data_IF_369827595521
#
_entry.id   IF_369827595521
#
_cell.length_a   1.000
_cell.length_b   1.000
_cell.length_c   1.000
_cell.angle_alpha   90.00
_cell.angle_beta   90.00
_cell.angle_gamma   90.00
#
_symmetry.space_group_name_H-M   'P 1'
#
loop_
_entity.id
_entity.type
_entity.pdbx_description
1 polymer ?
#
# COMPACT_ATOMS: atom_id res chain seq x y z
N UNK A 1 -19.99 -14.70 -33.87
CA UNK A 1 -19.39 -13.67 -33.13
C UNK A 1 -18.41 -13.21 -34.12
N UNK A 2 -18.35 -11.84 -34.63
CA UNK A 2 -17.55 -11.22 -35.11
C UNK A 2 -16.17 -10.71 -34.53
N UNK A 3 -14.74 -10.77 -35.11
CA UNK A 3 -13.80 -11.18 -34.44
C UNK A 3 -13.00 -9.47 -34.76
N UNK A 4 -12.66 -8.77 -33.75
CA UNK A 4 -12.08 -7.43 -34.15
C UNK A 4 -11.52 -7.46 -35.28
N UNK A 5 -10.91 -6.83 -36.14
CA UNK A 5 -9.58 -6.31 -37.08
C UNK A 5 -8.34 -6.37 -36.46
N UNK A 6 -7.20 -6.94 -36.80
CA UNK A 6 -6.20 -6.98 -36.59
C UNK A 6 -5.61 -5.92 -36.79
N UNK A 7 -5.21 -5.28 -35.59
CA UNK A 7 -4.66 -3.60 -35.37
C UNK A 7 -5.91 -2.54 -34.81
N UNK A 8 -6.83 -3.09 -34.50
CA UNK A 8 -8.14 -1.98 -33.68
C UNK A 8 -7.41 -2.53 -32.18
N UNK A 9 -7.31 -1.09 -31.25
CA UNK A 9 -7.36 -1.14 -29.94
C UNK A 9 -8.36 -0.03 -29.59
N UNK A 10 -8.16 -0.28 -27.62
CA UNK A 10 -8.75 0.49 -27.14
C UNK A 10 -7.20 1.10 -25.97
N UNK A 11 -7.37 2.65 -26.51
CA UNK A 11 -5.91 3.33 -25.93
C UNK A 11 -6.63 3.72 -24.53
N UNK A 12 -6.54 3.29 -22.93
CA UNK A 12 -6.64 4.21 -22.01
C UNK A 12 -5.41 5.54 -21.83
N UNK A 13 -5.81 6.34 -22.02
CA UNK A 13 -5.59 7.35 -21.60
C UNK A 13 -5.65 7.39 -20.40
N UNK A 14 -4.44 8.15 -19.69
CA UNK A 14 -4.76 8.73 -18.10
C UNK A 14 -3.92 10.64 -18.09
N UNK A 15 -5.05 11.49 -17.91
CA UNK A 15 -4.56 13.06 -17.66
C UNK A 15 -4.47 12.95 -18.91
N UNK A 16 -4.69 12.86 -20.48
CA UNK A 16 -3.94 12.95 -21.43
C UNK A 16 -2.88 12.44 -21.84
N UNK A 17 -2.76 11.41 -21.12
CA UNK A 17 -1.27 10.89 -21.23
C UNK A 17 -1.50 9.84 -22.27
N UNK A 18 -0.93 9.49 -23.11
CA UNK A 18 -0.92 8.18 -24.20
C UNK A 18 0.18 7.17 -23.78
N UNK A 19 0.19 6.10 -23.61
CA UNK A 19 0.73 5.00 -23.63
C UNK A 19 1.82 5.07 -24.85
N UNK A 20 2.99 4.51 -24.82
CA UNK A 20 3.82 5.04 -25.89
C UNK A 20 3.57 3.60 -26.65
N UNK A 21 3.36 2.47 -26.25
CA UNK A 21 3.19 1.26 -26.88
C UNK A 21 1.75 1.31 -27.95
N UNK A 22 1.08 2.43 -27.68
CA UNK A 22 -0.36 2.56 -28.37
C UNK A 22 -0.18 3.41 -29.75
N UNK A 23 1.61 3.87 -29.78
CA UNK A 23 2.09 4.41 -30.83
C UNK A 23 1.78 3.97 -32.33
N UNK A 24 2.24 2.49 -32.23
CA UNK A 24 2.09 2.02 -33.07
C UNK A 24 0.42 1.80 -33.80
N UNK A 25 -0.42 1.40 -32.80
CA UNK A 25 -1.68 1.36 -32.92
C UNK A 25 -2.46 2.73 -33.60
N UNK A 26 -1.62 3.48 -33.16
CA UNK A 26 -2.43 4.96 -33.39
C UNK A 26 -1.98 5.52 -34.79
N UNK A 27 -1.02 5.18 -35.38
CA UNK A 27 -0.80 5.38 -36.63
C UNK A 27 -0.83 4.56 -37.70
N UNK A 28 -1.37 3.48 -37.35
CA UNK A 28 -1.95 2.71 -38.26
C UNK A 28 -3.64 2.30 -38.26
N UNK A 29 -4.10 3.67 -37.37
CA UNK A 29 -5.49 3.29 -37.45
C UNK A 29 -6.10 3.86 -38.93
N UNK A 30 -7.36 3.23 -38.90
CA UNK A 30 -8.06 3.93 -40.17
C UNK A 30 -8.86 4.78 -39.61
N UNK A 31 -9.48 4.60 -38.96
CA UNK A 31 -10.30 5.16 -37.54
C UNK A 31 -9.91 5.73 -36.52
N UNK A 32 -9.59 6.98 -35.65
CA UNK A 32 -9.61 7.33 -34.47
C UNK A 32 -10.58 8.08 -33.49
N UNK A 33 -10.90 7.39 -32.50
CA UNK A 33 -12.44 7.85 -32.15
C UNK A 33 -11.57 8.19 -30.54
N UNK A 34 -12.57 9.19 -30.09
CA UNK A 34 -11.60 9.49 -28.55
C UNK A 34 -13.18 10.20 -27.90
N UNK A 35 -13.43 9.81 -26.45
CA UNK A 35 -13.94 10.05 -25.39
C UNK A 35 -13.88 11.99 -25.29
N UNK A 36 -12.78 12.48 -25.51
CA UNK A 36 -12.25 13.86 -25.11
C UNK A 36 -11.95 14.29 -25.95
N UNK A 37 -12.81 15.16 -26.64
CA UNK A 37 -12.97 16.01 -28.13
C UNK A 37 -11.29 16.44 -28.55
N UNK A 38 -10.62 16.32 -27.19
CA UNK A 38 -9.36 17.03 -28.13
C UNK A 38 -8.47 15.96 -28.83
N UNK A 39 -8.73 15.05 -28.37
CA UNK A 39 -7.93 13.70 -28.17
C UNK A 39 -8.64 12.83 -30.28
N UNK A 40 -9.70 12.94 -30.52
CA UNK A 40 -10.17 12.64 -31.49
C UNK A 40 -11.45 12.76 -31.75
N UNK A 41 -12.66 12.19 -32.82
CA UNK A 41 -13.83 12.56 -32.83
C UNK A 41 -14.82 11.54 -31.59
N UNK A 42 -15.77 11.57 -31.58
CA UNK A 42 -16.40 11.25 -30.78
C UNK A 42 -17.14 9.57 -31.23
N UNK A 43 -17.18 8.47 -30.68
CA UNK A 43 -17.76 7.16 -31.18
C UNK A 43 -18.78 7.30 -31.98
N UNK A 44 -18.95 6.93 -33.03
CA UNK A 44 -20.70 6.16 -33.71
C UNK A 44 -20.90 5.08 -33.25
N UNK A 45 -22.04 5.17 -33.14
CA UNK A 45 -23.26 4.40 -32.93
C UNK A 45 -22.80 2.60 -33.10
N UNK A 46 -22.49 2.48 -34.47
CA UNK A 46 -21.47 1.50 -35.51
C UNK A 46 -20.76 1.46 -34.87
N UNK A 47 -19.58 1.46 -34.23
CA UNK A 47 -18.23 1.33 -33.92
C UNK A 47 -18.03 -0.12 -33.50
N UNK A 48 -18.75 -0.83 -33.02
CA UNK A 48 -18.38 -2.77 -33.32
C UNK A 48 -18.57 -3.35 -34.81
N UNK A 49 -19.29 -3.06 -35.47
CA UNK A 49 -19.50 -3.20 -37.22
C UNK A 49 -18.34 -2.83 -37.74
N UNK A 50 -17.79 -1.34 -37.00
CA UNK A 50 -16.55 -1.07 -38.03
C UNK A 50 -14.92 -1.47 -37.26
N UNK A 51 -15.19 -1.61 -36.03
CA UNK A 51 -14.17 -2.57 -35.27
C UNK A 51 -14.00 -3.81 -35.90
N UNK A 52 -14.55 -4.67 -36.69
CA UNK A 52 -14.51 -5.68 -37.15
C UNK A 52 -14.23 -5.89 -38.60
N UNK A 53 -14.43 -4.56 -39.14
CA UNK A 53 -14.52 -4.10 -40.68
C UNK A 53 -12.92 -3.86 -41.12
N UNK A 54 -12.58 -2.56 -40.06
CA UNK A 54 -11.18 -2.01 -40.67
C UNK A 54 -10.19 -1.09 -38.87
N UNK A 55 -9.31 -1.25 -39.37
CA UNK A 55 -8.52 -0.68 -37.82
C UNK A 55 -8.66 0.54 -37.05
N UNK A 56 -9.58 0.06 -35.94
CA UNK A 56 -10.59 1.27 -35.21
C UNK A 56 -9.67 1.12 -33.97
N UNK A 57 -9.34 2.90 -33.49
CA UNK A 57 -8.41 2.69 -32.25
C UNK A 57 -9.55 3.94 -31.05
N UNK A 58 -9.81 3.46 -30.44
CA UNK A 58 -10.45 4.12 -29.29
C UNK A 58 -9.72 4.55 -28.28
N UNK A 59 -9.77 5.73 -28.37
CA UNK A 59 -8.87 6.25 -26.88
C UNK A 59 -9.67 7.07 -26.05
N UNK A 60 -9.72 6.31 -24.76
CA UNK A 60 -10.84 6.89 -23.56
C UNK A 60 -9.82 7.37 -22.00
N UNK A 61 -10.60 7.59 -21.22
CA UNK A 61 -10.16 7.70 -20.28
C UNK A 61 -10.65 6.62 -19.03
N UNK A 62 -12.00 6.24 -19.29
CA UNK A 62 -12.45 5.39 -18.76
C UNK A 62 -13.22 4.04 -19.65
N UNK A 63 -12.62 3.05 -18.66
CA UNK A 63 -13.24 1.14 -19.22
C UNK A 63 -14.24 0.91 -19.06
N UNK A 64 -15.14 1.93 -18.63
CA UNK A 64 -16.63 1.40 -17.98
C UNK A 64 -17.38 1.96 -19.10
N UNK A 65 -16.84 3.32 -20.03
CA UNK A 65 -17.57 3.88 -20.80
C UNK A 65 -18.32 2.80 -21.67
N UNK A 66 -19.25 3.00 -22.37
CA UNK A 66 -20.45 2.04 -23.37
C UNK A 66 -19.71 1.75 -24.61
N UNK A 67 -18.70 2.73 -25.36
CA UNK A 67 -18.12 2.51 -26.06
C UNK A 67 -16.67 1.52 -25.80
N UNK A 68 -15.94 1.73 -24.98
CA UNK A 68 -15.01 0.86 -24.13
C UNK A 68 -15.51 -0.35 -23.98
N UNK A 69 -16.45 -0.88 -23.38
CA UNK A 69 -16.95 -2.08 -23.05
C UNK A 69 -17.75 -2.89 -24.25
N UNK A 70 -17.79 -2.07 -25.16
CA UNK A 70 -18.39 -2.44 -26.73
C UNK A 70 -17.11 -3.25 -26.98
N UNK A 71 -16.30 -2.60 -27.12
CA UNK A 71 -15.09 -3.24 -28.03
C UNK A 71 -14.37 -4.22 -27.31
N UNK A 72 -14.21 -4.13 -25.97
CA UNK A 72 -13.65 -4.99 -24.88
C UNK A 72 -14.98 -6.43 -25.17
N UNK A 73 -15.91 -6.47 -24.90
CA UNK A 73 -16.55 -7.57 -25.49
C UNK A 73 -16.42 -8.21 -27.06
N UNK A 74 -16.28 -7.19 -27.41
CA UNK A 74 -15.43 -8.28 -29.21
C UNK A 74 -14.16 -8.69 -29.10
N UNK A 75 -13.16 -8.50 -27.99
CA UNK A 75 -11.88 -9.07 -27.58
C UNK A 75 -10.83 -7.65 -28.35
N UNK A 76 -11.28 -6.53 -28.85
CA UNK A 76 -9.82 -5.66 -28.62
C UNK A 76 -9.48 -4.79 -27.65
N UNK A 77 -7.69 -5.57 -27.73
CA UNK A 77 -7.09 -5.05 -27.04
C UNK A 77 -7.19 -4.23 -26.01
N UNK A 78 -6.72 -3.69 -24.86
CA UNK A 78 -6.72 -3.11 -24.07
C UNK A 78 -5.10 -2.53 -24.15
N UNK A 79 -4.57 -1.12 -24.47
CA UNK A 79 -3.58 -0.55 -24.94
C UNK A 79 -3.06 0.63 -22.68
N UNK A 80 -2.85 0.35 -22.47
CA UNK A 80 -2.67 1.04 -20.93
C UNK A 80 -1.05 1.13 -20.67
N UNK A 81 -0.82 2.12 -20.23
CA UNK A 81 0.41 2.42 -19.10
C UNK A 81 0.62 1.80 -18.34
N UNK A 82 1.47 1.31 -17.52
CA UNK A 82 1.62 0.56 -16.29
C UNK A 82 1.31 2.53 -15.15
N UNK A 83 0.48 2.24 -14.21
CA UNK A 83 0.27 3.44 -13.23
C UNK A 83 -0.92 4.10 -13.79
N UNK A 84 -1.59 3.90 -14.52
CA UNK A 84 -2.50 4.92 -15.20
C UNK A 84 -3.43 5.57 -14.08
N UNK A 85 -3.69 4.16 -13.15
CA UNK A 85 -4.62 4.31 -11.94
C UNK A 85 -4.12 5.39 -11.11
N UNK A 86 -2.75 5.31 -11.40
CA UNK A 86 -2.64 6.18 -9.62
C UNK A 86 -2.36 7.95 -10.49
N UNK A 87 -2.45 8.16 -11.60
CA UNK A 87 -2.91 9.15 -12.11
C UNK A 87 -3.83 9.53 -12.35
N UNK A 88 -5.17 8.70 -12.45
CA UNK A 88 -6.24 8.93 -11.76
C UNK A 88 -6.71 8.99 -10.36
N UNK A 89 -6.17 8.59 -9.34
CA UNK A 89 -6.47 8.62 -8.08
C UNK A 89 -5.68 9.80 -7.72
N UNK A 90 -4.69 10.32 -8.11
CA UNK A 90 -3.92 11.81 -7.72
C UNK A 90 -4.68 12.89 -7.93
N UNK A 91 -5.54 12.88 -9.27
CA UNK A 91 -6.35 13.42 -9.81
C UNK A 91 -7.93 14.14 -9.19
N UNK A 92 -8.17 12.60 -8.52
CA UNK A 92 -9.78 12.26 -7.63
C UNK A 92 -9.01 12.95 -6.66
N UNK A 93 -7.93 13.00 -6.12
CA UNK A 93 -8.10 13.47 -4.81
C UNK A 93 -7.54 15.39 -4.96
N UNK A 94 -6.78 15.39 -6.25
CA UNK A 94 -6.59 17.68 -7.01
C UNK A 94 -8.35 17.78 -6.48
N UNK A 95 -9.38 17.37 -7.27
CA UNK A 95 -10.25 17.38 -7.12
C UNK A 95 -11.17 17.84 -5.92
N UNK A 96 -11.23 16.74 -4.93
CA UNK A 96 -11.76 16.55 -3.66
C UNK A 96 -11.43 17.75 -2.84
N UNK A 97 -9.89 18.27 -2.46
CA UNK A 97 -9.43 19.40 -2.05
C UNK A 97 -9.83 20.54 -3.03
N UNK A 98 -10.00 20.53 -3.95
CA UNK A 98 -9.61 22.00 -4.99
C UNK A 98 -11.63 22.91 -4.51
N UNK A 99 -11.38 23.50 -4.95
CA UNK A 99 -12.71 24.71 -4.80
C UNK A 99 -13.57 24.11 -5.07
N UNK A 100 -15.14 23.69 -4.64
CA UNK A 100 -16.44 23.26 -5.39
C UNK A 100 -15.81 21.64 -4.66
N UNK A 101 -14.86 21.19 -4.32
CA UNK A 101 -14.55 19.79 -4.09
C UNK A 101 -15.54 19.18 -2.61
N UNK A 102 -14.49 18.40 -2.52
CA UNK A 102 -15.74 18.14 -0.90
C UNK A 102 -15.19 18.67 0.51
N UNK A 103 -16.10 19.78 1.14
CA UNK A 103 -16.22 20.19 2.20
C UNK A 103 -15.23 19.98 3.42
N UNK A 104 -15.41 18.37 3.47
CA UNK A 104 -14.58 17.58 4.79
C UNK A 104 -13.14 17.75 4.26
N UNK A 105 -13.04 17.42 2.84
CA UNK A 105 -11.11 17.02 2.52
C UNK A 105 -10.63 18.40 2.69
N UNK A 106 -11.03 19.44 2.43
CA UNK A 106 -10.48 20.58 2.63
C UNK A 106 -10.22 21.11 4.06
N UNK A 107 -10.84 20.46 5.27
CA UNK A 107 -10.54 21.09 6.38
C UNK A 107 -9.46 20.40 6.46
N UNK A 108 -9.01 19.25 5.85
CA UNK A 108 -8.21 18.07 6.77
C UNK A 108 -6.55 18.90 6.56
N UNK A 109 -5.92 18.28 8.03
CA UNK A 109 -4.62 18.93 7.97
C UNK A 109 -3.98 17.55 8.30
N UNK A 110 -2.41 17.10 7.90
CA UNK A 110 -1.78 16.66 8.47
C UNK A 110 -1.61 15.67 10.00
N UNK A 111 -2.13 16.79 11.32
CA UNK A 111 -2.95 16.75 12.30
C UNK A 111 -3.88 15.54 12.60
N UNK A 112 -4.78 15.81 11.38
CA UNK A 112 -6.05 15.14 11.63
C UNK A 112 -6.38 14.56 10.98
N UNK A 113 -5.79 13.71 10.31
CA UNK A 113 -5.42 12.91 9.58
C UNK A 113 -4.53 11.50 9.52
N UNK A 114 -3.56 11.81 10.67
CA UNK A 114 -2.94 10.77 11.50
C UNK A 114 -3.84 9.67 12.01
N UNK A 115 -4.82 9.99 12.92
CA UNK A 115 -5.31 8.85 13.43
C UNK A 115 -6.20 7.85 12.36
N UNK A 116 -6.49 8.25 10.83
CA UNK A 116 -6.90 7.38 9.62
C UNK A 116 -5.33 6.69 9.18
N UNK A 117 -4.43 7.41 8.82
CA UNK A 117 -3.47 6.82 8.37
C UNK A 117 -2.79 5.62 9.62
N UNK A 118 -2.79 5.89 10.38
CA UNK A 118 -2.85 4.71 11.91
C UNK A 118 -3.61 3.85 11.85
N UNK A 119 -4.85 3.90 11.37
CA UNK A 119 -6.34 2.92 11.43
C UNK A 119 -6.04 2.36 9.91
N UNK A 120 -5.41 2.66 8.73
CA UNK A 120 -5.49 1.84 7.77
C UNK A 120 -4.26 0.93 7.78
N UNK A 121 -3.08 1.55 8.41
CA UNK A 121 -1.89 0.83 8.29
C UNK A 121 -2.18 -0.59 9.05
N UNK A 122 -3.48 -0.50 10.12
CA UNK A 122 -4.10 -2.04 10.86
C UNK A 122 -4.76 -2.50 10.51
N UNK A 123 -5.56 -1.89 9.58
CA UNK A 123 -6.11 -2.70 8.77
C UNK A 123 -5.41 -3.63 7.79
N UNK A 124 -4.68 -2.94 6.91
CA UNK A 124 -3.52 -3.33 5.65
C UNK A 124 -3.20 -4.49 6.62
N UNK A 125 -2.73 -4.29 8.05
CA UNK A 125 -1.77 -5.65 8.70
C UNK A 125 -2.84 -6.92 8.75
N UNK A 126 -4.29 -6.43 8.98
CA UNK A 126 -5.10 -7.40 9.58
C UNK A 126 -5.48 -8.44 8.43
N UNK A 127 -5.56 -7.62 7.31
CA UNK A 127 -5.58 -8.16 5.85
C UNK A 127 -4.19 -9.00 5.39
N UNK A 128 -3.37 -8.70 5.66
CA UNK A 128 -2.05 -9.90 5.40
C UNK A 128 -2.27 -10.92 6.27
N UNK A 129 -2.47 -10.41 7.73
CA UNK A 129 -2.71 -11.91 8.62
C UNK A 129 -3.53 -13.05 8.41
N UNK A 130 -4.45 -12.23 7.68
CA UNK A 130 -5.39 -13.04 7.52
C UNK A 130 -5.99 -13.58 5.85
N UNK A 131 -4.73 -13.58 4.84
CA UNK A 131 -4.75 -13.82 3.85
C UNK A 131 -5.78 -13.42 2.86
N UNK A 132 -6.26 -12.21 3.19
CA UNK A 132 -7.60 -11.98 2.14
C UNK A 132 -7.12 -11.14 1.02
N UNK A 133 -7.36 -11.65 0.49
CA UNK A 133 -6.17 -11.01 -1.22
C UNK A 133 -7.98 -9.59 -1.39
N UNK A 134 -8.84 -9.66 -1.21
CA UNK A 134 -9.57 -8.62 -1.09
C UNK A 134 -9.78 -7.66 -0.36
N UNK A 135 -9.94 -7.69 0.82
CA UNK A 135 -9.22 -6.90 2.00
C UNK A 135 -7.97 -6.32 1.87
N UNK A 136 -6.82 -6.98 1.49
CA UNK A 136 -5.40 -6.81 1.17
C UNK A 136 -5.69 -5.47 0.16
N UNK A 137 -6.30 -5.75 -1.45
CA UNK A 137 -6.16 -4.88 -2.42
C UNK A 137 -7.15 -3.33 -1.73
N UNK A 138 -8.01 -3.42 -0.81
CA UNK A 138 -8.71 -2.57 -0.41
C UNK A 138 -8.04 -1.78 0.55
N UNK A 139 -7.29 -2.20 1.48
CA UNK A 139 -6.62 -1.34 2.31
C UNK A 139 -5.50 -0.76 1.70
N UNK A 140 -4.49 -1.31 0.95
CA UNK A 140 -3.56 -0.74 0.05
C UNK A 140 -4.07 0.49 -0.68
N UNK A 141 -5.03 0.54 -0.88
CA UNK A 141 -5.85 1.39 -1.84
C UNK A 141 -6.09 2.72 -0.30
N UNK A 142 -6.50 2.28 0.53
CA UNK A 142 -6.50 3.07 1.78
C UNK A 142 -5.42 3.86 2.33
N UNK A 143 -4.20 2.76 2.43
CA UNK A 143 -2.59 3.41 2.77
C UNK A 143 -2.66 4.53 1.56
N UNK A 144 -2.57 4.02 0.04
CA UNK A 144 -2.48 5.27 -0.88
C UNK A 144 -3.32 6.40 -1.08
N UNK A 145 -4.30 6.52 -0.43
CA UNK A 145 -5.28 7.37 -0.49
C UNK A 145 -4.44 8.36 0.91
N UNK A 146 -3.79 8.03 1.58
CA UNK A 146 -2.92 8.84 2.83
C UNK A 146 -2.24 9.44 2.48
N UNK A 147 -1.12 8.94 1.27
CA UNK A 147 -0.53 9.40 0.75
C UNK A 147 -0.67 10.54 0.00
N UNK A 148 -1.97 10.38 -1.02
CA UNK A 148 -1.95 11.46 -2.11
C UNK A 148 -2.91 12.50 -0.78
N UNK A 149 -3.12 12.45 0.09
CA UNK A 149 -3.74 13.16 0.93
C UNK A 149 -2.66 14.25 1.14
N UNK A 150 -1.80 13.20 1.91
CA UNK A 150 -1.09 14.53 2.18
C UNK A 150 0.16 15.25 1.99
N UNK A 151 0.29 14.47 0.31
CA UNK A 151 0.69 15.18 -0.48
C UNK A 151 0.10 16.30 -1.12
N UNK A 152 -1.39 16.41 -1.32
CA UNK A 152 -2.05 17.34 -1.73
C UNK A 152 -2.24 18.55 -0.49
N UNK A 153 -1.90 17.80 0.67
CA UNK A 153 -2.27 18.73 1.86
C UNK A 153 -0.60 19.44 1.82
N UNK A 154 0.27 19.38 1.57
CA UNK A 154 2.02 19.74 1.39
C UNK A 154 1.65 20.44 0.11
N UNK A 155 1.49 20.29 -0.72
CA UNK A 155 1.11 21.23 -1.66
C UNK A 155 0.58 22.58 -1.59
N UNK A 156 -0.19 22.71 -0.58
CA UNK A 156 -0.98 24.12 -0.14
C UNK A 156 0.17 24.86 0.76
N UNK A 157 1.39 24.66 1.36
CA UNK A 157 2.25 24.90 1.97
C UNK A 157 2.78 26.15 1.36
N UNK A 158 2.45 27.86 1.92
CA UNK A 158 3.22 28.79 1.22
C UNK A 158 4.77 28.68 1.42
N UNK A 159 5.58 28.28 2.27
CA UNK A 159 6.74 28.23 2.59
C UNK A 159 7.37 26.77 1.79
N UNK A 160 6.55 25.65 2.17
CA UNK A 160 8.03 25.09 1.46
C UNK A 160 6.64 23.60 0.75
N UNK A 161 6.06 24.45 -0.09
CA UNK A 161 5.38 22.86 -0.73
C UNK A 161 6.08 21.79 -1.72
N UNK A 162 5.35 20.63 -1.64
CA UNK A 162 5.65 19.89 -2.56
C UNK A 162 4.55 19.05 -3.02
N UNK A 163 4.40 18.17 -4.08
CA UNK A 163 3.47 17.33 -4.95
C UNK A 163 3.65 16.00 -4.68
N UNK A 164 2.48 15.15 -4.99
CA UNK A 164 2.86 13.81 -5.04
C UNK A 164 4.05 12.99 -5.99
N UNK A 165 4.21 13.89 -7.41
CA UNK A 165 5.62 13.70 -7.96
C UNK A 165 6.41 14.05 -7.09
N UNK A 166 6.97 15.13 -6.09
CA UNK A 166 8.59 15.14 -5.77
C UNK A 166 8.67 13.86 -4.62
N UNK A 167 7.37 13.42 -4.14
CA UNK A 167 7.44 12.49 -3.55
C UNK A 167 7.50 11.21 -4.22
N UNK A 168 7.12 10.56 -5.47
CA UNK A 168 7.22 9.72 -6.20
C UNK A 168 8.78 9.82 -6.48
N UNK A 169 9.40 10.53 -7.27
CA UNK A 169 10.80 11.45 -7.13
C UNK A 169 11.95 11.11 -6.30
N UNK A 170 11.60 11.05 -5.43
CA UNK A 170 12.65 10.72 -4.34
C UNK A 170 12.34 9.85 -3.63
N UNK A 171 11.26 9.22 -3.74
CA UNK A 171 11.16 7.43 -3.72
C UNK A 171 12.13 6.70 -4.61
N UNK A 172 11.87 7.26 -5.32
CA UNK A 172 12.66 6.42 -7.27
C UNK A 172 14.27 6.68 -6.91
N UNK A 173 14.45 8.43 -6.43
CA UNK A 173 16.08 8.35 -5.91
C UNK A 173 16.37 7.62 -4.90
N UNK A 174 15.40 7.20 -4.12
CA UNK A 174 16.00 6.49 -3.16
C UNK A 174 16.29 5.10 -3.40
N UNK A 175 15.06 4.66 -4.01
CA UNK A 175 15.43 2.95 -4.75
C UNK A 175 16.41 2.92 -5.40
N UNK A 176 16.37 3.69 -6.56
CA UNK A 176 18.25 3.21 -7.27
C UNK A 176 18.97 3.51 -6.99
N UNK A 177 19.34 4.74 -5.80
CA UNK A 177 20.62 4.71 -4.89
C UNK A 177 20.55 3.47 -4.33
N UNK A 178 19.76 2.84 -3.30
CA UNK A 178 19.90 1.76 -2.60
C UNK A 178 20.41 0.00 -3.21
N UNK A 179 19.62 0.02 -4.80
CA UNK A 179 19.58 -0.95 -5.42
C UNK A 179 20.47 -1.04 -6.51
N UNK A 180 21.70 -0.60 -6.47
CA UNK A 180 22.98 -0.17 -7.92
C UNK A 180 23.65 -1.76 -8.53
N UNK A 181 23.30 -2.88 -7.55
CA UNK A 181 23.34 -3.87 -7.84
C UNK A 181 22.30 -4.39 -8.98
N UNK A 182 21.10 -3.34 -9.07
CA UNK A 182 19.67 -3.80 -10.22
C UNK A 182 20.38 -2.70 -11.16
N UNK A 183 20.41 -1.03 -10.75
CA UNK A 183 20.46 -0.43 -11.98
C UNK A 183 21.95 0.62 -12.42
N UNK A 184 22.77 0.35 -11.79
CA UNK A 184 24.29 0.58 -11.75
C UNK A 184 25.36 -0.65 -11.86
N UNK A 185 24.61 -1.51 -13.14
CA UNK A 185 25.77 -2.58 -13.86
C UNK A 185 26.02 -3.73 -12.78
N UNK A 186 25.43 -3.84 -11.60
CA UNK A 186 25.63 -5.11 -10.52
C UNK A 186 26.85 -4.36 -9.58
N UNK A 187 26.38 -4.88 -8.29
CA UNK A 187 27.23 -5.10 -6.96
C UNK A 187 28.10 -6.63 -7.16
N UNK A 188 28.83 -6.83 -7.36
CA UNK A 188 29.56 -8.23 -6.93
C UNK A 188 29.61 -8.60 -5.16
N UNK A 189 29.40 -7.49 -4.64
CA UNK A 189 28.96 -8.00 -3.14
C UNK A 189 27.69 -8.31 -2.43
N UNK A 190 26.73 -7.99 -3.63
CA UNK A 190 25.41 -8.08 -3.03
C UNK A 190 24.95 -9.70 -3.79
N UNK A 191 24.80 -10.81 -3.20
CA UNK A 191 24.78 -11.82 -3.49
C UNK A 191 23.39 -12.91 -3.01
N UNK A 192 22.64 -12.36 -1.98
CA UNK A 192 21.82 -12.67 -1.69
C UNK A 192 20.89 -11.84 -0.77
N UNK A 193 19.65 -11.90 0.04
CA UNK A 193 19.17 -11.01 0.65
C UNK A 193 19.36 -10.37 2.31
N UNK A 194 20.16 -11.48 2.68
CA UNK A 194 21.12 -10.73 3.88
C UNK A 194 21.84 -9.89 3.33
N UNK A 195 22.91 -10.19 2.34
CA UNK A 195 23.94 -9.35 2.11
C UNK A 195 23.27 -7.84 1.40
N UNK A 196 22.36 -7.96 0.98
CA UNK A 196 21.68 -6.76 0.48
C UNK A 196 20.53 -5.74 1.45
N UNK A 197 20.44 -6.51 2.57
CA UNK A 197 19.60 -5.98 3.73
C UNK A 197 21.17 -5.10 4.73
N UNK A 198 22.14 -5.64 4.57
CA UNK A 198 23.40 -4.76 5.02
C UNK A 198 23.49 -3.80 4.66
N UNK A 199 23.71 -3.98 2.95
CA UNK A 199 24.05 -2.89 2.26
C UNK A 199 23.55 -1.73 2.35
N UNK A 200 22.07 -2.39 2.39
CA UNK A 200 20.88 -0.62 2.50
C UNK A 200 21.11 -0.25 3.42
N UNK A 201 21.22 -0.93 4.56
CA UNK A 201 21.40 0.41 5.99
C UNK A 201 22.99 0.82 5.99
N UNK A 202 23.40 0.33 5.49
CA UNK A 202 25.17 1.40 5.70
C UNK A 202 25.33 2.28 4.58
N UNK A 203 24.40 2.43 3.27
CA UNK A 203 24.17 3.21 1.88
C UNK A 203 23.00 4.30 2.95
N UNK A 204 21.83 3.73 3.79
CA UNK A 204 21.01 4.54 4.19
C UNK A 204 21.29 5.49 5.79
N UNK A 205 22.66 4.91 6.42
CA UNK A 205 23.71 5.38 7.22
C UNK A 205 24.47 6.62 7.02
N UNK A 206 24.99 6.04 5.53
CA UNK A 206 25.36 7.24 5.08
C UNK A 206 24.85 8.34 4.46
N UNK A 207 23.70 8.05 4.04
CA UNK A 207 22.94 9.26 3.46
C UNK A 207 22.67 10.32 4.51
N UNK A 208 21.84 10.10 5.46
CA UNK A 208 21.49 10.49 6.79
C UNK A 208 22.24 11.30 7.64
N UNK A 209 23.46 11.47 7.50
CA UNK A 209 24.56 11.79 8.44
C UNK A 209 24.42 11.88 10.16
N UNK A 210 23.44 10.32 10.57
CA UNK A 210 23.08 9.93 11.55
C UNK A 210 24.23 10.74 13.27
N UNK A 211 24.18 11.26 13.78
CA UNK A 211 24.98 11.58 15.15
C UNK A 211 25.22 10.39 16.00
N UNK A 212 23.71 9.55 16.11
CA UNK A 212 23.43 8.52 16.64
C UNK A 212 23.10 7.50 16.11
N UNK A 213 23.46 6.21 16.80
CA UNK A 213 22.57 4.60 15.95
C UNK A 213 21.48 4.92 16.10
N UNK A 214 20.87 5.46 17.07
CA UNK A 214 19.33 5.43 17.28
C UNK A 214 18.61 6.67 16.62
N UNK A 215 19.51 7.24 15.79
CA UNK A 215 18.24 8.77 15.17
C UNK A 215 17.61 8.43 14.18
N UNK A 216 16.59 8.79 14.10
CA UNK A 216 15.29 8.46 13.32
C UNK A 216 14.59 7.29 13.59
N UNK A 217 14.95 6.77 14.32
CA UNK A 217 13.75 5.57 15.03
C UNK A 217 12.19 6.39 15.64
N UNK A 218 11.20 6.18 14.76
CA UNK A 218 10.45 6.69 15.06
C UNK A 218 9.75 6.76 16.85
N UNK A 219 9.63 7.44 17.35
CA UNK A 219 9.22 7.04 18.82
C UNK A 219 7.72 6.87 19.06
N UNK A 220 6.75 7.04 17.98
CA UNK A 220 5.50 6.65 17.70
C UNK A 220 4.90 5.25 17.64
N UNK A 221 5.76 4.37 17.37
CA UNK A 221 5.83 3.06 17.00
C UNK A 221 5.04 2.49 18.38
N UNK A 222 4.43 1.52 18.14
CA UNK A 222 4.10 0.56 19.02
C UNK A 222 5.46 -0.09 20.04
N UNK A 223 5.07 -0.27 21.45
CA UNK A 223 6.23 -0.06 22.33
C UNK A 223 7.15 -1.10 22.16
N UNK A 224 6.78 -3.09 21.78
CA UNK A 224 7.40 -3.70 21.47
C UNK A 224 8.21 -3.33 20.14
N UNK A 225 7.53 -2.86 19.05
CA UNK A 225 8.38 -2.74 17.98
C UNK A 225 9.73 -1.64 18.34
N UNK A 226 8.85 -0.68 18.69
CA UNK A 226 10.28 0.67 19.15
C UNK A 226 10.99 -0.46 19.83
N UNK A 227 11.22 -1.22 20.79
CA UNK A 227 12.20 -1.67 21.99
C UNK A 227 13.17 -2.52 20.80
N UNK A 228 12.05 -3.56 20.16
CA UNK A 228 12.84 -4.15 18.81
C UNK A 228 13.90 -3.23 17.90
N UNK A 229 13.33 -1.96 17.37
CA UNK A 229 14.31 -1.47 16.34
C UNK A 229 15.30 -0.61 17.16
N UNK A 230 15.04 -0.17 18.50
CA UNK A 230 16.22 0.47 19.01
C UNK A 230 17.22 -1.06 19.68
N UNK A 231 16.74 -1.97 19.77
CA UNK A 231 18.00 -3.42 20.00
C UNK A 231 18.31 -3.64 19.06
N UNK A 232 17.96 -4.14 17.50
CA UNK A 232 18.48 -3.58 16.29
C UNK A 232 19.95 -2.66 16.19
N UNK A 233 19.03 -1.01 16.49
CA UNK A 233 20.26 -0.79 16.07
C UNK A 233 21.33 -0.44 16.89
N UNK A 234 21.33 -0.67 18.09
CA UNK A 234 22.42 -0.70 19.47
C UNK A 234 23.02 -1.86 18.82
N UNK A 235 22.61 -3.23 18.33
CA UNK A 235 22.94 -4.18 18.33
C UNK A 235 24.25 -4.68 17.45
N UNK A 236 23.76 -3.46 16.20
CA UNK A 236 24.60 -3.34 15.05
C UNK A 236 25.50 -2.03 15.22
N UNK A 237 25.59 -1.32 16.10
CA UNK A 237 26.49 -0.18 16.59
C UNK A 237 27.66 -0.99 17.53
N UNK A 238 27.37 -2.18 17.40
CA UNK A 238 27.87 -3.46 18.62
C UNK A 238 28.07 -3.29 20.12
N UNK A 239 26.77 -2.21 20.79
CA UNK A 239 26.32 -1.97 22.00
C UNK A 239 25.95 -3.62 22.42
N UNK A 240 27.08 -3.68 24.28
CA UNK A 240 27.17 -4.70 24.48
C UNK A 240 25.44 -5.30 25.26
N UNK A 241 24.98 -6.26 24.66
CA UNK A 241 24.00 -7.04 25.32
C UNK A 241 23.64 -6.69 26.69
N UNK A 242 24.30 -6.51 27.91
CA UNK A 242 24.35 -6.33 29.14
C UNK A 242 24.16 -4.79 29.20
N UNK A 243 23.96 -4.04 28.71
CA UNK A 243 23.53 -2.65 28.40
C UNK A 243 22.36 -2.40 28.32
N UNK A 244 21.27 -3.60 27.55
CA UNK A 244 20.19 -3.19 27.26
C UNK A 244 19.65 -2.95 28.59
N UNK A 245 18.60 -2.75 28.88
CA UNK A 245 17.49 -1.77 30.29
C UNK A 245 16.76 -3.11 30.69
N UNK A 246 17.54 -3.64 31.97
CA UNK A 246 16.73 -4.52 32.64
C UNK A 246 16.37 -3.94 33.68
N UNK A 247 15.56 -4.90 34.75
CA UNK A 247 14.94 -4.33 35.98
C UNK A 247 13.80 -5.14 36.18
N UNK A 248 13.39 -4.66 37.68
CA UNK A 248 12.24 -5.88 38.40
C UNK A 248 10.73 -4.90 37.71
N UNK A 249 10.70 -3.72 37.74
CA UNK A 249 9.54 -3.00 36.72
C UNK A 249 9.09 -3.49 35.84
N UNK A 250 7.88 -3.26 35.35
CA UNK A 250 7.04 -3.55 34.13
C UNK A 250 7.69 -3.29 32.83
N UNK A 251 8.04 -2.29 32.68
CA UNK A 251 8.65 -1.31 31.26
C UNK A 251 9.91 -2.07 30.95
N UNK A 252 10.63 -2.68 31.82
CA UNK A 252 12.07 -2.86 31.75
C UNK A 252 11.94 -4.09 31.22
N UNK A 253 10.82 -5.39 32.15
CA UNK A 253 10.92 -6.63 32.17
C UNK A 253 10.06 -6.69 29.77
N UNK A 254 9.49 -6.14 29.90
CA UNK A 254 8.86 -5.67 28.57
C UNK A 254 9.77 -5.85 27.84
N UNK A 255 10.81 -4.61 27.76
CA UNK A 255 11.25 -4.41 26.87
C UNK A 255 12.41 -5.77 26.71
N UNK A 256 13.39 -5.69 27.76
CA UNK A 256 13.70 -7.13 27.76
C UNK A 256 13.82 -8.19 26.83
N UNK A 257 12.25 -8.39 27.05
CA UNK A 257 11.61 -9.36 26.17
C UNK A 257 11.87 -9.65 25.07
N UNK A 258 11.13 -8.32 24.56
CA UNK A 258 10.74 -7.39 22.79
C UNK A 258 12.44 -7.52 22.50
N UNK A 259 13.64 -7.28 23.65
CA UNK A 259 14.92 -7.09 22.63
C UNK A 259 15.73 -8.48 22.75
N UNK A 260 15.04 -9.75 23.19
CA UNK A 260 16.19 -10.88 23.22
C UNK A 260 15.57 -11.61 21.78
N UNK A 261 13.42 -11.60 22.04
CA UNK A 261 12.83 -11.91 20.70
C UNK A 261 13.65 -11.42 19.41
N UNK A 262 14.24 -10.07 19.43
CA UNK A 262 14.76 -9.66 18.10
C UNK A 262 15.66 -9.85 17.98
N UNK A 263 16.91 -10.41 18.91
CA UNK A 263 18.00 -10.83 18.78
C UNK A 263 17.88 -12.11 18.21
N UNK A 264 16.81 -12.87 19.34
CA UNK A 264 16.86 -14.33 18.75
C UNK A 264 16.20 -14.11 17.27
N UNK A 265 16.03 -13.55 16.13
CA UNK A 265 15.45 -13.60 14.91
C UNK A 265 13.87 -13.00 14.74
N UNK A 266 13.06 -13.03 16.14
CA UNK A 266 11.40 -13.01 16.08
C UNK A 266 11.21 -11.47 16.37
N UNK A 267 9.84 -11.05 15.73
CA UNK A 267 9.76 -9.82 15.91
C UNK A 267 8.43 -10.01 16.83
N UNK A 268 9.00 -8.83 17.82
CA UNK A 268 7.83 -8.99 19.45
C UNK A 268 6.61 -8.72 19.04
N UNK A 269 6.39 -7.64 18.18
CA UNK A 269 5.36 -6.76 17.98
C UNK A 269 4.21 -8.11 17.53
N UNK A 270 4.45 -8.76 16.04
CA UNK A 270 3.94 -9.34 15.66
C UNK A 270 3.49 -11.04 16.59
N UNK A 271 4.50 -11.08 17.34
CA UNK A 271 4.86 -11.84 17.96
C UNK A 271 2.88 -11.86 18.76
N UNK A 272 3.44 -10.95 19.99
CA UNK A 272 2.77 -10.48 20.79
C UNK A 272 0.88 -10.42 20.01
N UNK A 273 0.51 -9.93 19.06
CA UNK A 273 -0.42 -9.47 17.67
C UNK A 273 -0.81 -10.97 17.77
N UNK A 274 -0.29 -11.77 17.26
CA UNK A 274 -0.68 -13.19 17.37
C UNK A 274 -1.25 -13.92 18.50
N UNK A 275 -0.40 -13.89 19.37
CA UNK A 275 -1.64 -14.15 20.64
C UNK A 275 -2.64 -13.67 21.12
N UNK A 276 -2.70 -12.33 20.56
CA UNK A 276 -3.69 -11.49 20.91
C UNK A 276 -5.55 -12.02 19.74
N UNK A 277 -4.75 -12.01 18.83
CA UNK A 277 -5.38 -12.72 17.75
C UNK A 277 -6.34 -14.02 18.38
N UNK A 278 -5.50 -15.04 18.46
CA UNK A 278 -5.86 -16.29 19.16
C UNK A 278 -6.48 -16.34 20.37
N UNK A 279 -6.43 -15.23 21.34
CA UNK A 279 -7.39 -14.72 22.38
C UNK A 279 -8.25 -14.69 22.30
N UNK A 280 -8.40 -13.31 21.12
CA UNK A 280 -9.42 -13.28 20.69
C UNK A 280 -10.70 -14.29 19.77
N UNK A 281 -10.32 -15.04 19.62
CA UNK A 281 -10.92 -16.32 18.52
C UNK A 281 -11.39 -17.29 19.89
N UNK A 282 -10.98 -17.45 20.47
CA UNK A 282 -10.58 -18.52 22.03
C UNK A 282 -12.02 -18.12 22.56
N UNK A 283 -11.92 -17.05 23.04
CA UNK A 283 -13.09 -16.02 23.82
C UNK A 283 -14.27 -15.65 22.68
N UNK A 284 -14.29 -15.54 21.27
CA UNK A 284 -15.26 -16.00 20.31
C UNK A 284 -16.14 -17.04 20.09
N UNK A 285 -15.25 -18.69 20.23
CA UNK A 285 -15.23 -19.45 20.35
C UNK A 285 -16.49 -20.01 21.83
N UNK A 286 -15.93 -20.06 22.26
CA UNK A 286 -16.51 -19.67 24.00
C UNK A 286 -17.99 -19.44 24.15
N UNK A 287 -18.09 -18.03 24.20
CA UNK A 287 -19.41 -17.58 23.68
C UNK A 287 -20.27 -18.39 22.55
N UNK A 288 -19.63 -18.50 21.34
CA UNK A 288 -20.05 -19.25 20.72
C UNK A 288 -20.85 -20.60 21.18
N UNK A 289 -19.87 -21.28 21.52
CA UNK A 289 -20.60 -22.63 22.43
C UNK A 289 -21.84 -22.46 23.62
N UNK A 290 -21.33 -21.53 24.23
CA UNK A 290 -22.41 -20.96 25.31
C UNK A 290 -23.74 -20.88 24.74
N UNK A 291 -23.96 -19.67 23.42
CA UNK A 291 -25.20 -19.82 23.07
C UNK A 291 -25.61 -20.96 22.47
N UNK A 292 -25.00 -21.73 22.28
CA UNK A 292 -25.18 -22.87 21.26
C UNK A 292 -25.94 -23.98 22.38
N UNK A 293 -25.74 -23.77 23.50
CA UNK A 293 -25.49 -24.45 24.98
C UNK A 293 -26.87 -23.76 25.47
N UNK A 294 -28.05 -22.35 25.01
CA UNK A 294 -28.99 -21.67 25.59
C UNK A 294 -28.19 -20.70 26.67
N UNK A 295 -27.05 -20.34 26.99
CA UNK A 295 -26.45 -19.67 28.16
C UNK A 295 -25.94 -18.47 27.21
N UNK A 296 -26.55 -17.29 28.13
CA UNK A 296 -26.21 -16.01 27.82
C UNK A 296 -24.36 -15.90 27.67
N UNK A 297 -23.62 -15.81 27.19
CA UNK A 297 -21.96 -15.35 27.25
C UNK A 297 -22.07 -14.04 28.40
N UNK A 298 -22.94 -12.86 28.03
CA UNK A 298 -22.98 -12.05 29.38
C UNK A 298 -23.17 -12.60 30.60
N UNK A 299 -23.65 -13.55 30.95
CA UNK A 299 -24.01 -13.73 32.30
C UNK A 299 -23.00 -15.11 32.91
N UNK A 300 -22.46 -15.57 32.08
CA UNK A 300 -21.15 -16.40 32.23
C UNK A 300 -20.08 -16.19 33.44
N UNK A 301 -20.14 -16.71 34.47
CA UNK A 301 -19.53 -16.70 35.85
C UNK A 301 -17.94 -17.73 35.52
N UNK A 302 -16.93 -17.37 36.26
CA UNK A 302 -15.89 -18.07 36.33
C UNK A 302 -15.91 -19.66 35.67
N UNK A 303 -16.80 -20.46 36.18
CA UNK A 303 -16.58 -21.67 35.66
C UNK A 303 -17.23 -21.63 34.68
N UNK A 304 -18.75 -20.87 34.07
CA UNK A 304 -18.77 -20.82 32.70
C UNK A 304 -17.82 -20.90 31.65
N UNK A 305 -17.20 -19.98 31.76
CA UNK A 305 -16.00 -19.76 30.89
C UNK A 305 -15.12 -20.85 30.95
N UNK A 306 -14.22 -21.00 31.67
CA UNK A 306 -13.39 -22.66 31.69
C UNK A 306 -14.44 -24.11 31.39
N UNK A 307 -15.86 -24.16 31.12
CA UNK A 307 -16.60 -25.07 30.97
C UNK A 307 -16.86 -24.99 29.23
N UNK A 308 -17.10 -23.53 28.94
CA UNK A 308 -16.84 -23.44 27.27
C UNK A 308 -15.80 -23.08 26.66
N UNK A 309 -14.74 -23.17 27.49
CA UNK A 309 -13.13 -22.31 27.17
C UNK A 309 -12.80 -23.82 25.28
N UNK A 310 -12.37 -23.23 24.85
CA UNK A 310 -11.69 -24.15 23.37
C UNK A 310 -10.47 -24.80 24.05
N UNK A 311 -10.48 -26.27 24.20
CA UNK A 311 -9.13 -27.05 24.51
C UNK A 311 -7.94 -27.05 23.20
N UNK A 312 -6.83 -26.47 24.20
CA UNK A 312 -5.97 -26.07 23.27
C UNK A 312 -5.34 -27.49 22.86
N UNK A 313 -5.24 -28.27 21.53
CA UNK A 313 -4.06 -28.87 21.17
C UNK A 313 -2.71 -27.95 21.88
N UNK A 314 -1.80 -28.94 22.92
CA UNK A 314 -0.39 -28.55 22.73
C UNK A 314 0.20 -29.07 21.78
#
# INVERSE_FOLDING_TARGET
MSTPHQGSAIVLAAEGVIPSAALPSLRAAAHLFATDPALGDPPPGALVELAAAEPVVLVVDDLDLPAAKALTALGVPVLAAPGTGLLAAARVMDVLRSPGGCPWDAEQTHASLRQYLVEECYELLDAIDEGDRVALREELGDVLLQVLFHARVAEEDAADPFTVDDVARDLVTKLVGRHPHVFSGGDPAVRDAGTQELRWEELKQTEKRRESCVDGVASGQPALALAAKLTQRTARANLPADLLPAGEDVGARLFATAARAKLDGTDPEDAARAVARRFTADVRAAELAARADGVDPARMDHDGWRRYWPAREN
#
